data_IF_310904622132
#
_entry.id   IF_310904622132
#
_cell.length_a   1.000
_cell.length_b   1.000
_cell.length_c   1.000
_cell.angle_alpha   90.00
_cell.angle_beta   90.00
_cell.angle_gamma   90.00
#
_symmetry.space_group_name_H-M   'P 1'
#
loop_
_entity.id
_entity.type
_entity.pdbx_description
1 polymer ?
#
# COMPACT_ATOMS: atom_id res chain seq x y z
N UNK A 1 -0.57 7.52 -3.58
CA UNK A 1 -0.94 7.08 -2.22
C UNK A 1 -1.85 6.22 -2.49
N UNK A 2 -1.98 5.14 -1.33
CA UNK A 2 -2.91 3.99 -1.74
C UNK A 2 -3.67 4.05 -0.66
N UNK A 3 -5.24 3.74 -0.96
CA UNK A 3 -6.29 4.21 0.28
C UNK A 3 -6.69 2.95 -0.19
N UNK A 4 -7.20 2.01 0.75
CA UNK A 4 -7.37 0.49 1.56
C UNK A 4 -9.21 0.69 2.32
N UNK A 5 -9.67 -0.44 1.94
CA UNK A 5 -11.29 -0.54 2.03
C UNK A 5 -11.78 -0.11 3.49
N UNK A 6 -10.49 -0.53 4.88
CA UNK A 6 -10.29 -0.40 5.76
C UNK A 6 -10.11 1.03 6.28
N UNK A 7 -10.60 2.21 5.23
CA UNK A 7 -9.84 3.31 5.61
C UNK A 7 -8.61 3.83 5.86
N UNK A 8 -7.19 2.89 5.86
CA UNK A 8 -6.29 3.42 6.11
C UNK A 8 -5.81 3.63 4.85
N UNK A 9 -4.77 4.72 4.70
CA UNK A 9 -4.15 5.36 3.42
C UNK A 9 -2.71 5.17 3.84
N UNK A 10 -1.58 4.74 2.89
CA UNK A 10 -0.42 4.71 2.99
C UNK A 10 0.49 5.22 1.62
N UNK A 11 1.30 5.88 1.93
CA UNK A 11 2.74 6.71 1.11
C UNK A 11 3.23 5.46 0.46
N UNK A 12 3.52 5.62 -0.69
CA UNK A 12 4.34 4.66 -1.85
C UNK A 12 5.48 5.84 -1.58
N UNK A 13 6.69 5.22 -1.72
CA UNK A 13 8.04 6.15 -2.40
C UNK A 13 7.65 6.07 -3.66
N UNK A 14 8.80 7.17 -4.49
CA UNK A 14 8.57 7.65 -5.83
C UNK A 14 8.71 6.01 -6.75
N UNK A 15 10.02 5.42 -6.22
CA UNK A 15 10.35 4.27 -6.82
C UNK A 15 9.21 3.29 -6.95
N UNK A 16 8.26 3.16 -6.21
CA UNK A 16 7.25 1.80 -6.13
C UNK A 16 6.51 1.54 -6.93
N UNK A 17 6.24 0.56 -7.75
CA UNK A 17 5.42 0.29 -8.78
C UNK A 17 3.95 -0.34 -8.46
N UNK A 18 3.07 0.04 -9.19
CA UNK A 18 2.09 -0.61 -9.24
C UNK A 18 1.12 -1.18 -9.78
N UNK A 19 1.94 -1.85 -10.82
CA UNK A 19 1.42 -1.92 -11.72
C UNK A 19 0.44 -3.66 -11.65
N UNK A 20 -0.43 -3.79 -11.71
CA UNK A 20 -1.27 -4.71 -11.35
C UNK A 20 -1.97 -5.16 -10.37
N UNK A 21 -1.61 -3.38 -9.44
CA UNK A 21 -2.93 -3.21 -8.61
C UNK A 21 -3.84 -2.68 -9.29
N UNK A 22 -5.10 -2.90 -8.99
CA UNK A 22 -6.60 -2.31 -10.08
C UNK A 22 -7.30 -2.59 -8.38
N UNK A 23 -8.28 -1.32 -8.57
CA UNK A 23 -9.47 -1.46 -7.95
C UNK A 23 -9.89 -2.48 -7.49
N UNK A 24 -10.41 -2.99 -6.15
CA UNK A 24 -10.84 -4.44 -5.33
C UNK A 24 -9.65 -5.68 -5.65
N UNK A 25 -8.87 -5.09 -6.03
CA UNK A 25 -8.15 -6.54 -5.57
C UNK A 25 -7.21 -6.32 -3.82
N UNK A 26 -7.33 -7.88 -3.66
CA UNK A 26 -7.18 -7.84 -1.86
C UNK A 26 -5.70 -7.62 -1.64
N UNK A 27 -5.29 -7.16 -0.62
CA UNK A 27 -3.38 -7.34 -0.90
C UNK A 27 -3.29 -7.21 0.80
N UNK A 28 -2.27 -7.71 1.18
CA UNK A 28 -1.56 -7.44 1.92
C UNK A 28 -0.46 -6.43 2.08
N UNK A 29 -0.22 -5.85 3.19
CA UNK A 29 0.90 -4.30 2.99
C UNK A 29 1.74 -4.37 4.03
N UNK A 30 3.00 -4.45 3.82
CA UNK A 30 3.91 -4.42 4.90
C UNK A 30 4.65 -2.95 4.83
N UNK A 31 4.19 -2.16 6.03
CA UNK A 31 4.73 -1.01 6.08
C UNK A 31 5.66 -0.39 7.48
N UNK A 32 5.97 0.83 7.33
CA UNK A 32 6.90 1.15 8.59
C UNK A 32 6.17 2.26 9.22
N UNK A 33 6.25 2.60 9.74
CA UNK A 33 5.37 3.79 10.40
C UNK A 33 7.12 4.92 10.73
N UNK A 34 6.98 6.18 10.06
CA UNK A 34 7.76 6.94 9.69
C UNK A 34 7.41 8.20 10.32
N UNK A 35 7.25 9.28 11.23
CA UNK A 35 6.57 10.33 11.56
C UNK A 35 5.40 10.43 11.17
N UNK A 36 4.82 9.20 12.34
CA UNK A 36 3.23 9.01 11.93
C UNK A 36 2.25 8.90 10.89
N UNK A 37 3.44 8.51 9.59
CA UNK A 37 3.01 8.18 8.41
C UNK A 37 2.84 7.01 7.61
N UNK A 38 2.09 6.17 7.78
CA UNK A 38 2.27 4.17 7.28
C UNK A 38 2.73 4.40 5.59
N UNK A 39 4.34 4.47 5.52
CA UNK A 39 5.56 4.27 4.24
C UNK A 39 5.26 2.85 3.99
N UNK A 40 4.62 2.35 2.58
CA UNK A 40 4.55 1.25 1.94
C UNK A 40 6.59 0.39 1.47
N UNK A 41 6.42 -0.50 2.23
CA UNK A 41 7.78 -1.20 2.10
C UNK A 41 7.56 -2.12 1.04
N UNK A 42 6.25 -3.09 0.82
CA UNK A 42 6.17 -4.04 0.15
C UNK A 42 4.86 -4.56 0.37
N UNK A 43 4.16 -5.32 -0.91
CA UNK A 43 2.97 -5.56 -1.02
C UNK A 43 2.01 -7.03 -1.40
N UNK A 44 1.80 -7.68 -1.10
CA UNK A 44 1.41 -9.20 -1.43
C UNK A 44 -0.01 -9.15 -1.68
N UNK A 45 -0.34 -9.25 -3.70
CA UNK A 45 -1.87 -9.78 -3.80
C UNK A 45 -2.11 -11.31 -3.41
N UNK A 46 -3.74 -10.92 -2.78
CA UNK A 46 -4.42 -12.29 -2.06
C UNK A 46 -5.22 -12.72 -3.18
N UNK A 47 -5.26 -13.53 -3.56
CA UNK A 47 -5.97 -14.83 -4.36
C UNK A 47 -7.23 -15.09 -4.20
#
# INVERSE_FOLDING_TARGET
>A
MLTLDDGKTYQAPEEFNFDGLEAGVKVIVFYTEVDGKRVINDLDIVK
#
